data_IF_131366144857
#
_entry.id   IF_131366144857
#
_cell.length_a   1.000
_cell.length_b   1.000
_cell.length_c   1.000
_cell.angle_alpha   90.00
_cell.angle_beta   90.00
_cell.angle_gamma   90.00
#
_symmetry.space_group_name_H-M   'P 1'
#
loop_
_entity.id
_entity.type
_entity.pdbx_description
1 polymer ?
#
# COMPACT_ATOMS: atom_id res chain seq x y z
N UNK A 1 -54.84 -21.67 79.29
CA UNK A 1 -54.63 -22.58 77.68
C UNK A 1 -53.68 -22.27 76.85
N UNK A 2 -52.88 -23.48 76.00
CA UNK A 2 -52.50 -23.69 74.77
C UNK A 2 -51.13 -22.19 74.57
N UNK A 3 -49.74 -22.90 74.88
CA UNK A 3 -49.25 -23.90 73.24
C UNK A 3 -48.22 -22.72 72.99
N UNK A 4 -47.32 -23.30 72.38
CA UNK A 4 -46.12 -24.35 72.78
C UNK A 4 -45.45 -23.81 70.84
N UNK A 5 -43.93 -23.23 71.07
CA UNK A 5 -43.11 -24.06 70.49
C UNK A 5 -42.62 -23.85 68.83
N UNK A 6 -41.60 -23.37 68.51
CA UNK A 6 -40.63 -24.00 67.27
C UNK A 6 -40.69 -23.43 65.76
N UNK A 7 -39.21 -23.04 65.16
CA UNK A 7 -38.88 -23.01 63.89
C UNK A 7 -38.80 -24.27 62.96
N UNK A 8 -38.64 -23.87 61.55
CA UNK A 8 -38.12 -24.69 60.53
C UNK A 8 -39.28 -23.92 58.99
N UNK A 9 -38.97 -23.43 58.43
CA UNK A 9 -38.17 -23.92 57.27
C UNK A 9 -38.63 -24.83 56.19
N UNK A 10 -38.38 -24.62 54.90
CA UNK A 10 -38.11 -25.05 53.14
C UNK A 10 -39.83 -25.33 52.39
N UNK A 11 -39.82 -24.02 51.69
CA UNK A 11 -40.28 -24.72 49.62
C UNK A 11 -39.86 -23.40 49.58
N UNK A 12 -38.88 -23.39 48.17
CA UNK A 12 -38.53 -23.80 47.01
C UNK A 12 -39.04 -23.37 45.56
N UNK A 13 -38.33 -22.41 45.07
CA UNK A 13 -38.06 -22.60 44.04
C UNK A 13 -38.77 -22.40 42.80
N UNK A 14 -38.37 -20.89 42.16
CA UNK A 14 -39.00 -21.24 40.44
C UNK A 14 -37.89 -19.86 39.56
N UNK A 15 -37.19 -20.83 38.85
CA UNK A 15 -36.73 -20.47 37.40
C UNK A 15 -36.28 -18.94 37.11
N UNK A 16 -34.94 -18.85 37.71
CA UNK A 16 -34.01 -18.52 36.60
C UNK A 16 -33.42 -19.06 35.83
N UNK A 17 -34.21 -19.85 34.49
CA UNK A 17 -33.36 -20.16 33.21
C UNK A 17 -32.19 -19.43 33.10
N UNK A 18 -31.16 -19.76 33.42
CA UNK A 18 -30.11 -19.75 33.28
C UNK A 18 -30.04 -19.26 31.24
N UNK A 19 -29.92 -17.62 31.27
CA UNK A 19 -29.13 -17.21 30.25
C UNK A 19 -27.58 -17.68 30.00
N UNK A 20 -27.64 -18.95 29.79
CA UNK A 20 -26.18 -19.29 28.75
C UNK A 20 -25.98 -18.64 28.47
N UNK A 21 -24.91 -17.17 29.14
CA UNK A 21 -24.00 -16.85 28.47
C UNK A 21 -22.90 -17.85 28.15
N UNK A 22 -22.89 -17.39 26.25
CA UNK A 22 -22.22 -18.31 25.85
C UNK A 22 -20.30 -17.64 26.60
N UNK A 23 -19.65 -18.27 26.62
CA UNK A 23 -18.95 -18.23 27.62
C UNK A 23 -17.95 -17.21 26.48
N UNK A 24 -17.41 -16.67 26.10
CA UNK A 24 -16.28 -15.98 25.33
C UNK A 24 -14.78 -16.28 25.50
N UNK A 25 -14.51 -17.98 25.01
CA UNK A 25 -14.07 -18.45 25.47
C UNK A 25 -12.51 -18.30 25.79
N UNK A 26 -12.31 -16.28 25.17
CA UNK A 26 -11.40 -15.64 25.88
C UNK A 26 -10.35 -15.81 24.61
N UNK A 27 -10.55 -16.61 23.86
CA UNK A 27 -9.36 -16.53 22.92
C UNK A 27 -9.55 -15.65 21.85
N UNK A 28 -8.67 -15.31 21.30
CA UNK A 28 -8.33 -13.80 20.51
C UNK A 28 -8.39 -14.48 19.19
N UNK A 29 -9.36 -13.69 18.11
CA UNK A 29 -9.81 -13.89 16.61
C UNK A 29 -8.67 -13.17 16.04
N UNK A 30 -7.58 -14.04 15.41
CA UNK A 30 -6.95 -13.49 14.44
C UNK A 30 -7.13 -13.77 12.87
N UNK A 31 -7.17 -12.81 12.25
CA UNK A 31 -7.26 -12.91 10.70
C UNK A 31 -6.25 -12.30 10.34
N UNK A 32 -5.27 -12.90 9.09
CA UNK A 32 -4.30 -12.95 8.61
C UNK A 32 -4.46 -12.03 7.20
N UNK A 33 -4.39 -11.03 6.65
CA UNK A 33 -4.52 -10.89 5.59
C UNK A 33 -3.22 -10.16 4.98
N UNK A 34 -3.47 -11.21 3.76
CA UNK A 34 -2.03 -11.15 3.17
C UNK A 34 -2.16 -10.08 1.95
N UNK A 35 -1.18 -8.99 2.05
CA UNK A 35 -1.15 -8.47 0.67
C UNK A 35 0.31 -8.55 -0.38
N UNK A 36 -0.47 -7.93 -1.71
CA UNK A 36 0.93 -7.30 -2.58
C UNK A 36 1.14 -6.05 -2.74
N UNK A 37 1.89 -5.37 -1.79
CA UNK A 37 2.11 -4.33 -1.56
C UNK A 37 2.11 -3.41 -2.73
N UNK A 38 1.42 -2.31 -2.58
CA UNK A 38 0.40 -1.25 -3.51
C UNK A 38 -0.26 -1.62 -5.03
N UNK A 39 -0.46 -3.14 -4.87
CA UNK A 39 -1.34 -3.58 -6.07
C UNK A 39 -2.65 -3.61 -5.73
N UNK A 40 -3.16 -2.44 -4.53
CA UNK A 40 -4.73 -1.49 -4.14
C UNK A 40 -4.10 -0.03 -5.65
N UNK A 41 -3.19 0.00 -5.82
CA UNK A 41 -3.58 0.88 -7.28
C UNK A 41 -3.68 0.92 -8.49
N UNK A 42 -3.50 -0.53 -8.87
CA UNK A 42 -3.70 -1.17 -9.94
C UNK A 42 -4.85 -1.86 -10.27
N UNK A 43 -5.16 -2.83 -9.30
CA UNK A 43 -5.89 -3.57 -9.56
C UNK A 43 -7.60 -3.69 -8.48
N UNK A 44 -8.71 -3.40 -9.71
CA UNK A 44 -10.02 -2.89 -9.00
C UNK A 44 -10.58 -3.81 -8.17
N UNK A 45 -10.33 -5.03 -7.94
CA UNK A 45 -10.84 -6.18 -6.94
C UNK A 45 -9.95 -6.24 -5.84
N UNK A 46 -8.92 -5.31 -6.05
CA UNK A 46 -8.02 -5.13 -5.02
C UNK A 46 -8.17 -3.73 -4.02
N UNK A 47 -8.81 -2.54 -4.54
CA UNK A 47 -9.02 -1.46 -4.52
C UNK A 47 -8.55 -0.72 -3.16
N UNK A 48 -7.95 0.48 -2.80
CA UNK A 48 -7.91 0.79 -1.42
C UNK A 48 -8.93 1.28 -0.47
N UNK A 49 -10.53 1.02 -1.37
CA UNK A 49 -11.72 1.31 -0.53
C UNK A 49 -12.34 -0.01 -0.09
N UNK A 50 -11.56 -0.86 -1.19
CA UNK A 50 -12.22 -2.42 -1.07
C UNK A 50 -11.14 -2.87 0.11
N UNK A 51 -10.16 -2.27 0.69
CA UNK A 51 -9.15 -3.13 1.90
C UNK A 51 -10.12 -2.36 3.38
N UNK A 52 -10.58 -1.07 3.34
CA UNK A 52 -11.04 -0.24 4.03
C UNK A 52 -12.50 -0.77 4.37
N UNK A 53 -12.90 -0.95 3.48
CA UNK A 53 -14.24 -1.98 3.63
C UNK A 53 -14.56 -3.28 3.99
N UNK A 54 -12.96 -3.93 4.25
CA UNK A 54 -13.15 -5.38 4.87
C UNK A 54 -12.44 -4.97 6.16
N UNK A 55 -11.69 -3.90 6.63
CA UNK A 55 -11.46 -3.99 7.78
C UNK A 55 -12.34 -3.39 8.33
N UNK A 56 -13.56 -2.62 7.75
CA UNK A 56 -14.52 -2.18 8.31
C UNK A 56 -15.77 -3.40 8.81
N UNK A 57 -15.73 -4.22 7.85
CA UNK A 57 -16.55 -5.21 8.33
C UNK A 57 -15.95 -6.63 9.10
N UNK A 58 -14.66 -6.97 8.92
CA UNK A 58 -14.10 -7.52 9.89
C UNK A 58 -14.29 -6.93 11.23
N UNK A 59 -13.96 -5.51 11.65
CA UNK A 59 -14.63 -4.84 13.11
C UNK A 59 -13.30 -5.38 14.30
N UNK A 60 -12.08 -4.95 13.51
CA UNK A 60 -11.30 -5.55 14.43
C UNK A 60 -10.89 -4.30 15.58
N UNK A 61 -10.76 -4.77 16.82
CA UNK A 61 -10.48 -4.54 18.20
C UNK A 61 -8.98 -3.24 18.09
N UNK A 62 -7.94 -4.18 16.88
CA UNK A 62 -6.69 -3.93 16.82
C UNK A 62 -6.03 -4.66 15.81
N UNK A 63 -5.39 -3.61 14.79
CA UNK A 63 -4.80 -3.82 12.99
C UNK A 63 -3.49 -4.08 13.25
N UNK A 64 -2.63 -5.58 12.77
CA UNK A 64 -0.92 -5.33 13.10
C UNK A 64 -0.60 -4.97 11.95
N UNK A 65 0.08 -4.37 11.94
CA UNK A 65 1.19 -4.04 10.15
C UNK A 65 2.21 -3.92 10.42
N UNK A 66 2.86 -4.40 8.76
CA UNK A 66 4.01 -4.55 8.42
C UNK A 66 4.88 -3.40 8.74
N UNK A 67 5.33 -2.82 9.66
CA UNK A 67 6.01 -1.93 10.60
C UNK A 67 7.00 -2.12 11.57
N UNK A 68 8.39 -1.75 11.54
CA UNK A 68 8.54 -2.26 13.20
C UNK A 68 8.63 -1.44 14.62
N UNK A 69 7.93 -1.60 15.51
CA UNK A 69 8.07 -0.93 16.44
C UNK A 69 8.73 0.85 16.65
N UNK A 70 9.71 0.09 16.18
CA UNK A 70 10.82 1.07 16.27
C UNK A 70 10.51 2.34 15.10
N UNK A 71 10.18 1.71 13.96
CA UNK A 71 10.22 2.95 13.11
C UNK A 71 8.84 3.55 12.94
N UNK A 72 7.48 2.84 13.32
CA UNK A 72 6.33 3.24 13.65
C UNK A 72 5.88 4.23 14.67
N UNK A 73 7.24 4.18 15.81
CA UNK A 73 6.94 5.43 16.51
C UNK A 73 7.56 6.40 16.19
N UNK A 74 8.50 6.62 15.21
CA UNK A 74 8.83 7.49 14.69
C UNK A 74 7.75 8.43 13.32
N UNK A 75 6.64 7.57 13.14
CA UNK A 75 5.92 7.76 11.94
C UNK A 75 6.76 7.17 10.67
N UNK A 76 7.81 6.22 10.94
CA UNK A 76 8.97 6.19 9.67
C UNK A 76 7.77 4.71 8.61
N UNK A 77 7.69 4.81 7.61
CA UNK A 77 7.37 3.32 6.70
C UNK A 77 8.06 3.33 5.76
N UNK A 78 7.76 1.75 4.89
CA UNK A 78 8.25 1.10 4.00
C UNK A 78 7.90 2.10 2.94
N UNK A 79 8.28 2.88 2.08
CA UNK A 79 8.09 3.67 0.73
C UNK A 79 7.17 2.78 -0.25
N UNK A 80 7.44 1.33 0.05
CA UNK A 80 6.75 0.43 -0.95
C UNK A 80 5.31 0.07 -0.40
N UNK A 81 5.28 0.22 1.07
CA UNK A 81 3.66 0.03 1.74
C UNK A 81 2.18 0.62 1.71
N UNK A 82 2.37 1.16 0.44
CA UNK A 82 0.87 1.79 0.32
C UNK A 82 -0.26 2.09 1.24
N UNK A 83 -0.20 0.58 1.25
CA UNK A 83 -1.56 0.00 1.64
C UNK A 83 -1.79 -0.10 3.40
N UNK A 84 -0.53 -0.12 3.87
CA UNK A 84 -0.29 0.39 5.00
C UNK A 84 -0.11 1.77 5.52
N UNK A 85 0.16 2.68 5.08
CA UNK A 85 0.51 4.10 5.18
C UNK A 85 -0.83 4.80 4.77
N UNK A 86 -1.29 4.85 3.49
CA UNK A 86 -2.13 5.50 3.29
C UNK A 86 -3.62 5.16 3.09
N UNK A 87 -3.56 3.47 3.58
CA UNK A 87 -5.26 2.88 3.75
C UNK A 87 -5.13 2.57 5.45
N UNK A 88 -4.40 1.87 5.70
CA UNK A 88 -4.81 1.12 7.05
C UNK A 88 -4.60 1.75 8.28
N UNK A 89 -3.28 2.65 8.27
CA UNK A 89 -2.97 3.82 9.31
C UNK A 89 -4.06 4.77 9.82
N UNK A 90 -4.17 5.28 8.60
CA UNK A 90 -5.82 6.35 8.50
C UNK A 90 -6.86 6.03 8.80
N UNK A 91 -7.04 4.81 8.20
CA UNK A 91 -8.22 3.86 8.95
C UNK A 91 -8.88 3.46 10.21
N UNK A 92 -7.28 3.34 10.81
CA UNK A 92 -7.29 2.88 12.45
C UNK A 92 -7.23 4.21 13.14
N UNK A 93 -6.94 5.23 12.51
CA UNK A 93 -6.59 6.76 13.91
C UNK A 93 -8.08 6.97 13.46
N UNK A 94 -8.51 7.10 12.24
CA UNK A 94 -10.11 7.69 12.17
C UNK A 94 -11.23 6.73 12.97
N UNK A 95 -10.65 5.88 13.39
CA UNK A 95 -12.33 5.01 14.07
C UNK A 95 -11.85 4.11 15.02
N UNK A 96 -10.34 5.06 15.74
CA UNK A 96 -9.85 4.58 17.19
C UNK A 96 -9.87 3.03 17.35
N UNK A 97 -8.74 2.53 16.77
CA UNK A 97 -8.59 1.41 16.28
C UNK A 97 -7.13 1.05 16.81
N UNK A 98 -6.45 0.48 17.95
CA UNK A 98 -5.28 0.14 18.31
C UNK A 98 -4.48 -0.44 16.75
N UNK A 99 -3.31 0.07 16.84
CA UNK A 99 -2.48 -0.41 15.67
C UNK A 99 -0.99 -1.33 16.78
N UNK A 100 -0.48 -1.81 15.93
CA UNK A 100 -0.11 -2.97 16.13
C UNK A 100 1.15 -3.37 15.86
N UNK A 101 2.49 -2.22 15.60
CA UNK A 101 3.28 -2.86 14.70
C UNK A 101 4.34 -3.75 15.12
N UNK A 102 4.30 -4.65 14.05
CA UNK A 102 4.79 -6.61 14.07
C UNK A 102 6.09 -6.71 13.39
N UNK A 103 6.80 -6.12 12.91
CA UNK A 103 7.62 -6.45 11.75
C UNK A 103 9.02 -6.05 12.71
N UNK A 104 9.87 -7.13 12.00
CA UNK A 104 11.48 -7.04 11.75
C UNK A 104 12.02 -6.97 11.09
N UNK A 105 13.22 -5.61 11.31
CA UNK A 105 14.31 -5.15 10.13
C UNK A 105 15.62 -6.43 10.46
N UNK A 106 16.60 -6.62 9.66
CA UNK A 106 17.60 -6.91 10.26
C UNK A 106 18.70 -5.57 10.21
N UNK A 107 19.42 -5.40 11.56
CA UNK A 107 20.60 -4.37 11.53
C UNK A 107 21.28 -3.97 10.54
N UNK A 108 21.30 -2.90 10.12
CA UNK A 108 22.16 -1.96 8.76
C UNK A 108 23.57 -3.12 8.61
N UNK A 109 24.38 -3.10 9.55
CA UNK A 109 25.36 -3.99 9.46
C UNK A 109 25.22 -5.90 8.97
N UNK A 110 24.47 -6.48 9.63
CA UNK A 110 23.26 -7.30 8.74
C UNK A 110 23.28 -7.28 7.63
N UNK A 111 22.43 -6.58 7.11
CA UNK A 111 22.24 -5.96 5.90
C UNK A 111 23.03 -5.28 4.96
N UNK A 112 24.68 -5.04 5.44
CA UNK A 112 25.38 -4.41 4.61
C UNK A 112 26.07 -6.15 4.19
N UNK A 113 26.33 -6.62 5.74
CA UNK A 113 27.28 -8.25 5.47
C UNK A 113 26.45 -9.10 3.93
N UNK A 114 25.17 -9.03 4.13
CA UNK A 114 24.51 -10.02 3.61
C UNK A 114 24.46 -9.40 1.78
N UNK A 115 23.93 -8.07 2.01
CA UNK A 115 23.03 -7.87 0.50
C UNK A 115 24.41 -7.07 -0.03
N UNK A 116 25.25 -6.44 0.65
CA UNK A 116 26.31 -5.56 0.13
C UNK A 116 26.14 -4.00 0.71
N UNK A 117 24.91 -3.66 1.16
CA UNK A 117 23.88 -2.36 1.53
C UNK A 117 23.51 -2.14 2.31
N UNK A 118 22.54 -0.75 3.12
CA UNK A 118 21.61 -1.20 3.56
C UNK A 118 20.39 -1.17 3.24
N UNK A 119 19.53 -2.08 2.92
CA UNK A 119 18.10 -2.22 2.92
C UNK A 119 17.24 -1.23 2.82
N UNK A 120 17.59 -0.26 4.16
CA UNK A 120 16.43 0.83 4.74
C UNK A 120 16.66 1.94 3.78
N UNK A 121 17.84 2.23 3.40
CA UNK A 121 18.15 3.15 2.50
C UNK A 121 17.96 3.39 1.15
N UNK A 122 16.67 4.35 0.92
CA UNK A 122 16.54 4.22 -0.68
C UNK A 122 18.14 5.05 -1.86
N UNK A 123 18.45 4.28 -2.77
CA UNK A 123 19.32 4.66 -3.52
C UNK A 123 18.91 6.44 -3.65
N UNK A 124 20.12 6.82 -4.03
CA UNK A 124 20.06 8.35 -4.75
C UNK A 124 19.44 8.53 -6.10
N UNK A 125 19.76 7.48 -6.75
CA UNK A 125 18.83 7.61 -8.43
C UNK A 125 18.49 5.57 -8.36
N UNK A 126 17.24 6.18 -8.46
CA UNK A 126 16.93 4.26 -8.21
C UNK A 126 17.41 3.73 -9.64
N UNK A 127 17.60 2.40 -9.59
CA UNK A 127 18.75 1.30 -10.82
C UNK A 127 17.17 1.42 -11.56
N UNK A 128 17.44 0.98 -12.60
CA UNK A 128 16.23 0.47 -14.26
C UNK A 128 16.03 -0.96 -13.70
N UNK A 129 16.50 -1.57 -12.77
CA UNK A 129 16.41 -3.43 -12.14
C UNK A 129 16.67 -3.47 -11.18
N UNK A 130 15.95 -4.68 -10.81
CA UNK A 130 16.34 -5.42 -9.04
C UNK A 130 15.08 -4.44 -8.30
N UNK A 131 15.22 -5.15 -6.86
CA UNK A 131 14.29 -4.32 -5.37
C UNK A 131 14.03 -3.11 -5.17
N UNK A 132 15.25 -2.50 -5.48
CA UNK A 132 15.25 -1.37 -5.65
C UNK A 132 14.58 0.35 -6.53
N UNK A 133 14.44 -0.98 -7.59
CA UNK A 133 13.83 0.12 -8.80
C UNK A 133 12.80 1.04 -8.49
N UNK A 134 11.69 1.65 -9.59
CA UNK A 134 10.75 2.52 -9.30
C UNK A 134 9.66 1.37 -8.85
N UNK A 135 8.85 0.78 -8.37
CA UNK A 135 7.48 0.11 -8.48
C UNK A 135 6.38 0.36 -9.78
N UNK A 136 5.97 -0.73 -10.29
CA UNK A 136 5.54 -1.19 -11.22
C UNK A 136 5.04 -2.42 -11.98
N UNK A 137 3.70 -2.59 -12.06
CA UNK A 137 2.78 -4.09 -12.16
C UNK A 137 3.07 -4.18 -13.66
N UNK A 138 3.93 -4.87 -14.66
CA UNK A 138 4.13 -4.92 -15.57
C UNK A 138 3.16 -6.62 -16.44
N UNK A 139 2.73 -6.85 -15.22
CA UNK A 139 2.22 -8.42 -15.70
C UNK A 139 0.62 -8.34 -15.73
N UNK A 140 -0.05 -8.39 -16.90
CA UNK A 140 -1.36 -8.52 -16.70
C UNK A 140 -2.19 -9.18 -15.71
N UNK A 141 -1.59 -10.01 -14.85
CA UNK A 141 -1.98 -11.03 -14.13
C UNK A 141 -2.38 -10.02 -12.58
N UNK A 142 -1.75 -9.14 -12.54
CA UNK A 142 -1.83 -8.18 -11.57
C UNK A 142 -3.00 -7.06 -11.66
N UNK A 143 -3.20 -7.08 -12.90
CA UNK A 143 -4.50 -5.93 -12.89
C UNK A 143 -5.76 -6.82 -12.27
N UNK A 144 -5.88 -8.18 -12.87
CA UNK A 144 -6.98 -9.08 -11.99
C UNK A 144 -6.58 -9.77 -10.91
N UNK A 145 -5.97 -9.50 -9.80
CA UNK A 145 -5.75 -9.55 -8.52
C UNK A 145 -7.06 -8.92 -7.34
N UNK A 146 -7.62 -9.93 -6.60
CA UNK A 146 -8.51 -9.82 -6.13
C UNK A 146 -7.70 -9.75 -4.32
N UNK A 147 -8.70 -9.17 -3.79
CA UNK A 147 -8.45 -8.52 -2.26
C UNK A 147 -8.02 -10.32 -1.02
N UNK A 148 -7.98 -11.09 -1.55
CA UNK A 148 -8.30 -12.50 -1.09
C UNK A 148 -7.34 -13.29 -1.58
N UNK A 149 -6.45 -12.79 -2.67
CA UNK A 149 -5.05 -13.43 -3.67
C UNK A 149 -4.80 -14.35 -2.66
N UNK A 150 -4.01 -14.17 -1.48
CA UNK A 150 -3.39 -14.56 -0.24
C UNK A 150 -4.15 -16.16 0.11
N UNK A 151 -5.15 -15.90 -0.45
CA UNK A 151 -5.93 -17.58 0.30
C UNK A 151 -5.70 -18.59 -0.86
N UNK A 152 -5.36 -18.18 -2.33
CA UNK A 152 -5.13 -19.06 -3.36
C UNK A 152 -4.18 -20.39 -3.38
N UNK A 153 -4.68 -21.42 -3.42
CA UNK A 153 -3.99 -22.82 -3.25
C UNK A 153 -2.66 -22.54 -3.99
N UNK A 154 -2.79 -22.31 -5.00
CA UNK A 154 -1.47 -22.14 -5.86
C UNK A 154 -0.69 -21.36 -5.53
N UNK A 155 -1.52 -19.31 -4.80
CA UNK A 155 -0.70 -18.98 -4.61
C UNK A 155 0.42 -19.66 -3.33
N UNK A 156 -0.57 -20.42 -2.48
CA UNK A 156 -0.02 -20.35 -1.15
C UNK A 156 1.01 -21.57 -1.39
N UNK A 157 0.67 -22.49 -2.54
CA UNK A 157 2.15 -23.76 -2.32
C UNK A 157 2.78 -23.33 -3.40
N UNK A 158 2.69 -21.92 -4.18
CA UNK A 158 4.22 -21.61 -4.53
C UNK A 158 5.38 -20.93 -3.38
N UNK A 159 4.82 -20.12 -2.63
CA UNK A 159 5.16 -19.44 -1.55
C UNK A 159 5.86 -20.27 -0.84
N UNK A 160 5.16 -21.56 0.02
CA UNK A 160 5.57 -22.51 0.19
C UNK A 160 6.70 -23.19 0.32
N UNK A 161 6.60 -23.23 -1.20
CA UNK A 161 7.54 -24.38 -2.28
C UNK A 161 8.58 -23.29 -1.88
N UNK A 162 8.84 -22.21 -2.24
CA UNK A 162 10.60 -21.48 -2.00
C UNK A 162 10.58 -21.47 -0.73
N UNK A 163 9.91 -21.05 0.49
CA UNK A 163 10.17 -20.91 1.75
C UNK A 163 10.86 -22.38 2.29
N UNK A 164 10.44 -23.40 1.78
CA UNK A 164 11.14 -24.96 1.80
C UNK A 164 12.28 -25.18 1.25
N UNK A 165 12.59 -24.38 0.11
CA UNK A 165 13.44 -24.48 -1.20
C UNK A 165 15.07 -24.10 -0.72
N UNK A 166 16.00 -24.08 -0.30
CA UNK A 166 17.07 -23.30 0.05
C UNK A 166 17.75 -23.39 -1.63
N UNK A 167 17.95 -21.81 -1.40
CA UNK A 167 18.42 -21.48 -2.71
C UNK A 167 20.41 -22.37 -3.27
N UNK A 168 20.36 -22.60 -4.51
CA UNK A 168 21.50 -23.33 -5.14
C UNK A 168 22.86 -23.40 -4.53
N UNK A 169 22.73 -22.14 -4.24
CA UNK A 169 24.17 -21.68 -3.84
C UNK A 169 23.95 -21.11 -2.41
N UNK A 170 24.65 -21.25 -1.32
CA UNK A 170 24.70 -20.89 0.04
C UNK A 170 24.72 -19.13 0.02
N UNK A 171 25.50 -18.43 -0.79
CA UNK A 171 25.30 -17.19 -1.02
C UNK A 171 24.09 -16.24 -1.35
N UNK A 172 23.32 -16.98 -1.69
CA UNK A 172 21.76 -16.53 -2.19
C UNK A 172 20.61 -17.17 -1.91
N UNK A 173 21.00 -18.16 -0.64
CA UNK A 173 20.02 -18.78 0.30
C UNK A 173 19.33 -17.40 1.60
N UNK A 174 20.58 -16.30 1.34
CA UNK A 174 19.86 -15.20 2.37
C UNK A 174 18.48 -14.95 2.58
N UNK A 175 18.09 -13.99 1.70
CA UNK A 175 16.74 -13.83 1.39
C UNK A 175 15.80 -14.91 2.10
N UNK A 176 15.66 -15.95 1.72
CA UNK A 176 15.12 -16.92 2.74
C UNK A 176 15.62 -17.06 4.07
N UNK A 177 16.51 -17.18 4.72
CA UNK A 177 16.82 -17.26 5.46
C UNK A 177 16.17 -16.25 6.55
N UNK A 178 16.54 -15.04 6.11
CA UNK A 178 15.92 -13.15 6.74
C UNK A 178 13.93 -13.63 6.16
N UNK A 179 13.55 -13.86 5.30
CA UNK A 179 12.66 -14.05 5.64
C UNK A 179 11.75 -15.14 6.43
N UNK A 180 12.63 -16.35 6.65
CA UNK A 180 12.00 -17.20 7.95
C UNK A 180 11.75 -16.60 8.99
N UNK A 181 12.73 -16.10 9.52
CA UNK A 181 13.17 -15.43 11.00
C UNK A 181 12.67 -14.35 10.92
N UNK A 182 12.35 -13.06 9.88
CA UNK A 182 11.55 -11.80 10.00
C UNK A 182 10.01 -12.53 10.21
N UNK A 183 8.99 -13.51 9.70
CA UNK A 183 8.32 -14.07 9.74
C UNK A 183 7.85 -14.81 10.81
N UNK A 184 9.03 -15.47 11.32
CA UNK A 184 9.02 -15.92 12.81
C UNK A 184 8.16 -14.93 14.14
N UNK A 185 9.45 -13.76 13.87
CA UNK A 185 9.24 -12.55 14.91
C UNK A 185 8.15 -11.70 14.61
N UNK A 186 7.93 -12.10 13.49
CA UNK A 186 6.41 -11.48 13.31
C UNK A 186 4.95 -12.12 13.82
N UNK A 187 5.24 -13.28 13.55
CA UNK A 187 3.66 -14.00 14.42
C UNK A 187 4.57 -13.59 15.91
N UNK A 188 5.55 -13.78 16.50
CA UNK A 188 5.25 -14.04 17.97
C UNK A 188 4.69 -12.30 18.44
N UNK A 189 5.13 -11.23 17.32
CA UNK A 189 4.58 -9.94 17.65
C UNK A 189 3.08 -10.08 17.92
N UNK A 190 2.57 -11.06 16.44
CA UNK A 190 1.04 -10.95 16.39
C UNK A 190 0.27 -11.65 17.78
N UNK A 191 1.58 -12.77 18.21
CA UNK A 191 0.63 -13.43 19.67
C UNK A 191 0.69 -12.85 20.31
N UNK A 192 1.83 -11.94 20.80
CA UNK A 192 1.53 -10.61 21.83
C UNK A 192 0.54 -9.94 21.82
N UNK A 193 0.34 -9.21 20.74
CA UNK A 193 -0.69 -8.68 20.31
C UNK A 193 -2.35 -9.26 20.56
N UNK A 194 -2.03 -10.67 20.24
CA UNK A 194 -3.74 -10.95 20.92
C UNK A 194 -3.77 -11.49 22.29
N UNK A 195 -2.30 -11.73 22.83
CA UNK A 195 -3.16 -11.92 24.18
C UNK A 195 -2.95 -10.73 25.01
N UNK A 196 -2.80 -9.55 24.12
CA UNK A 196 -3.21 -8.13 25.23
C UNK A 196 -4.87 -8.08 24.38
N UNK A 197 -5.69 -8.76 24.25
CA UNK A 197 -6.94 -8.02 23.62
C UNK A 197 -7.94 -9.49 23.51
N UNK A 198 -7.97 -10.29 24.80
CA UNK A 198 -8.26 -11.65 24.96
C UNK A 198 -9.72 -11.43 24.72
N UNK A 199 -10.66 -12.43 23.28
CA UNK A 199 -11.69 -12.23 22.92
C UNK A 199 -12.02 -11.46 22.15
N UNK A 200 -11.13 -10.69 21.83
CA UNK A 200 -11.20 -9.70 20.69
C UNK A 200 -10.91 -10.05 19.37
N UNK A 201 -11.20 -8.91 18.07
CA UNK A 201 -10.51 -9.45 16.87
C UNK A 201 -9.16 -8.93 16.36
N UNK A 202 -8.18 -9.65 15.30
CA UNK A 202 -6.82 -8.94 15.56
C UNK A 202 -7.28 -8.90 13.80
N UNK A 203 -6.91 -8.15 13.43
CA UNK A 203 -6.66 -8.12 11.59
C UNK A 203 -5.11 -7.98 11.46
N UNK A 204 -4.63 -8.51 10.93
CA UNK A 204 -3.02 -8.41 10.41
C UNK A 204 -2.75 -8.35 8.77
N UNK A 205 -2.27 -7.38 8.33
CA UNK A 205 -2.16 -6.69 7.44
C UNK A 205 -0.98 -6.72 7.10
N UNK A 206 -0.40 -7.60 6.25
CA UNK A 206 1.51 -7.96 5.88
C UNK A 206 1.22 -8.52 4.41
N UNK A 207 2.47 -8.25 3.78
CA UNK A 207 3.16 -9.22 2.86
C UNK A 207 2.51 -10.50 2.63
N UNK A 208 2.04 -10.73 1.50
CA UNK A 208 1.00 -12.23 1.46
C UNK A 208 2.29 -13.68 1.53
N UNK A 209 3.39 -12.91 0.97
CA UNK A 209 4.88 -13.84 1.92
C UNK A 209 4.07 -14.46 2.94
N UNK A 210 4.06 -13.37 4.16
CA UNK A 210 4.46 -13.88 5.27
C UNK A 210 3.50 -14.68 6.05
N UNK A 211 1.88 -14.45 5.08
CA UNK A 211 0.58 -15.51 6.02
C UNK A 211 0.66 -16.22 6.41
N UNK A 212 0.80 -16.78 5.51
CA UNK A 212 0.83 -19.21 5.64
C UNK A 212 1.82 -19.38 6.58
N UNK A 213 2.70 -18.72 6.31
CA UNK A 213 3.93 -19.23 7.71
C UNK A 213 3.32 -18.77 9.26
N UNK A 214 2.90 -17.06 9.47
CA UNK A 214 2.52 -16.72 10.17
C UNK A 214 1.35 -17.56 11.13
N UNK A 215 0.13 -17.85 10.45
CA UNK A 215 -0.81 -18.50 10.34
C UNK A 215 -0.35 -20.22 10.62
N UNK A 216 0.65 -20.72 10.57
CA UNK A 216 1.28 -21.71 10.90
C UNK A 216 1.55 -21.71 12.16
N UNK A 217 2.10 -20.75 12.57
CA UNK A 217 2.99 -20.55 13.98
C UNK A 217 2.45 -20.41 14.63
N UNK A 218 0.70 -19.87 14.71
CA UNK A 218 -0.32 -19.18 15.44
C UNK A 218 -0.85 -20.14 15.58
N UNK A 219 -0.86 -21.29 14.41
CA UNK A 219 -1.90 -22.34 14.82
C UNK A 219 -2.07 -23.54 15.74
N UNK A 220 -0.50 -23.26 16.43
CA UNK A 220 -0.55 -23.85 18.18
C UNK A 220 -1.18 -23.22 19.21
N UNK A 221 -1.50 -22.20 19.11
CA UNK A 221 -1.58 -21.22 20.25
C UNK A 221 -2.93 -21.71 20.71
N UNK A 222 -3.30 -22.01 22.19
CA UNK A 222 -4.14 -22.29 22.42
C UNK A 222 -5.02 -21.10 22.97
N UNK A 223 -4.59 -19.78 23.28
CA UNK A 223 -5.50 -18.51 23.43
C UNK A 223 -5.78 -17.93 21.89
N UNK A 224 -5.71 -18.29 20.66
CA UNK A 224 -5.96 -17.76 19.25
C UNK A 224 -6.91 -18.26 18.57
N UNK A 225 -7.65 -18.12 17.61
CA UNK A 225 -8.40 -18.91 16.90
C UNK A 225 -8.27 -17.97 15.46
N UNK A 226 -7.37 -18.72 14.36
CA UNK A 226 -7.25 -18.23 13.40
C UNK A 226 -8.27 -18.37 12.19
N UNK A 227 -8.49 -17.12 11.51
CA UNK A 227 -10.05 -17.38 10.68
C UNK A 227 -9.42 -16.69 9.26
N UNK A 228 -9.83 -17.45 8.33
CA UNK A 228 -9.29 -16.90 6.93
C UNK A 228 -9.62 -15.61 6.67
N UNK A 229 -9.11 -14.59 5.86
CA UNK A 229 -9.89 -13.53 5.67
C UNK A 229 -11.16 -13.77 4.56
N UNK A 230 -11.04 -14.69 3.90
CA UNK A 230 -11.93 -14.83 2.90
C UNK A 230 -13.36 -15.61 3.47
N UNK A 231 -13.15 -16.43 4.09
CA UNK A 231 -14.44 -16.62 4.96
C UNK A 231 -15.37 -15.71 5.62
N UNK A 232 -14.49 -14.17 5.74
CA UNK A 232 -15.55 -13.41 6.77
C UNK A 232 -16.79 -12.82 4.90
N UNK A 233 -16.24 -13.08 4.43
CA UNK A 233 -16.56 -12.81 3.07
C UNK A 233 -16.16 -10.98 1.98
N UNK A 234 -16.20 -10.72 0.84
CA UNK A 234 -16.31 -9.59 0.80
C UNK A 234 -17.06 -8.53 0.97
N UNK A 235 -17.06 -7.70 0.96
CA UNK A 235 -17.80 -6.14 1.24
C UNK A 235 -18.44 -6.52 0.08
N UNK A 236 -19.51 -6.01 0.30
CA UNK A 236 -20.48 -5.14 -0.79
C UNK A 236 -19.93 -4.36 -1.62
N UNK A 237 -20.13 -3.78 -2.81
CA UNK A 237 -20.21 -2.46 -3.89
C UNK A 237 -20.46 -1.55 -2.84
N UNK A 238 -21.96 -1.52 -1.93
CA UNK A 238 -22.07 -0.98 -1.65
C UNK A 238 -21.45 -0.64 -0.03
N UNK A 239 -20.73 -1.04 0.80
CA UNK A 239 -19.76 -0.88 1.72
C UNK A 239 -18.41 -0.61 1.27
N UNK A 240 -18.23 -1.16 -0.12
CA UNK A 240 -16.89 -0.23 -1.09
C UNK A 240 -17.08 1.31 -0.93
N UNK A 241 -18.39 1.70 -1.24
CA UNK A 241 -18.95 3.19 -1.83
C UNK A 241 -18.88 4.02 -0.34
N UNK A 242 -19.27 3.56 0.29
CA UNK A 242 -19.05 4.50 1.87
C UNK A 242 -17.57 4.31 2.53
N UNK A 243 -16.35 3.92 2.09
CA UNK A 243 -15.14 3.77 2.24
C UNK A 243 -14.42 4.77 1.32
N UNK A 244 -15.07 4.43 0.35
CA UNK A 244 -14.19 5.65 -1.09
C UNK A 244 -14.13 7.07 -0.16
N UNK A 245 -12.52 6.82 -1.12
CA UNK A 245 -11.93 8.54 -0.24
C UNK A 245 -11.29 9.17 -1.89
N UNK A 246 -11.46 10.36 -1.63
CA UNK A 246 -10.65 11.36 -2.81
C UNK A 246 -9.36 10.68 -3.02
N UNK A 247 -8.71 10.59 -2.00
CA UNK A 247 -6.79 10.28 -1.87
C UNK A 247 -6.47 8.91 -2.22
N UNK A 248 -7.81 7.90 -1.95
CA UNK A 248 -7.53 6.52 -2.76
C UNK A 248 -7.73 6.85 -4.39
N UNK A 249 -8.74 8.03 -4.73
CA UNK A 249 -8.47 8.27 -6.57
C UNK A 249 -7.51 8.84 -6.96
N UNK A 250 -7.36 9.83 -6.14
CA UNK A 250 -5.59 10.53 -6.40
C UNK A 250 -4.59 9.57 -6.47
N UNK A 251 -4.31 8.54 -5.41
CA UNK A 251 -3.32 7.66 -5.26
C UNK A 251 -3.45 6.64 -6.92
N UNK A 252 -4.36 5.76 -6.85
CA UNK A 252 -4.29 5.16 -8.30
C UNK A 252 -4.43 6.19 -9.35
N UNK A 253 -4.88 7.02 -9.76
CA UNK A 253 -4.97 8.33 -10.92
C UNK A 253 -3.24 8.52 -10.93
N UNK A 254 -2.71 9.23 -9.93
CA UNK A 254 -0.93 9.19 -10.06
C UNK A 254 -0.60 8.04 -10.40
N UNK A 255 -0.65 7.23 -9.53
CA UNK A 255 0.38 6.04 -9.75
C UNK A 255 0.25 5.56 -11.17
N UNK A 256 -0.87 5.27 -12.37
CA UNK A 256 -1.16 4.84 -13.09
C UNK A 256 -0.59 5.67 -14.42
N UNK A 257 -0.80 7.28 -14.12
CA UNK A 257 -0.45 7.87 -15.17
C UNK A 257 0.31 9.01 -14.79
N UNK A 258 1.08 9.10 -14.06
CA UNK A 258 2.62 10.01 -13.71
C UNK A 258 3.62 8.76 -13.17
N UNK A 259 3.43 8.21 -11.99
CA UNK A 259 4.32 6.77 -12.47
C UNK A 259 5.17 6.24 -13.50
N UNK A 260 5.73 5.28 -12.80
CA UNK A 260 6.53 4.47 -14.07
C UNK A 260 5.46 3.49 -14.55
N UNK A 261 4.29 2.92 -13.80
CA UNK A 261 3.11 2.37 -14.17
C UNK A 261 2.87 2.56 -15.73
N UNK A 262 3.29 4.00 -15.86
CA UNK A 262 2.35 4.50 -17.39
C UNK A 262 2.91 4.11 -18.80
N UNK A 263 4.33 3.74 -18.30
CA UNK A 263 4.84 3.24 -19.05
C UNK A 263 5.16 1.93 -19.87
N UNK A 264 4.51 0.65 -18.86
CA UNK A 264 4.20 -0.64 -19.23
C UNK A 264 3.12 -1.02 -20.21
N UNK A 265 2.42 -0.18 -20.17
CA UNK A 265 0.93 -0.90 -21.22
C UNK A 265 -0.01 -1.48 -20.21
N UNK A 266 0.50 -1.81 -18.87
CA UNK A 266 -0.75 -2.84 -18.77
C UNK A 266 -1.13 -1.88 -17.61
N UNK A 267 -2.52 -1.14 -18.22
CA UNK A 267 -3.45 -0.04 -17.01
C UNK A 267 -4.54 -0.70 -17.52
N UNK A 268 -5.54 -0.63 -16.61
CA UNK A 268 -6.72 -0.95 -16.05
C UNK A 268 -7.36 0.29 -16.87
N UNK A 269 -7.63 0.50 -18.42
CA UNK A 269 -7.97 1.99 -18.58
C UNK A 269 -9.06 2.25 -18.39
N UNK A 270 -9.98 1.57 -17.73
CA UNK A 270 -11.47 0.96 -17.71
C UNK A 270 -11.61 2.36 -16.30
N UNK A 271 -10.88 0.94 -15.12
CA UNK A 271 -10.85 1.94 -14.04
C UNK A 271 -9.91 3.32 -14.01
N UNK A 272 -9.00 3.57 -14.46
CA UNK A 272 -8.26 4.63 -14.22
C UNK A 272 -9.52 6.22 -15.06
N UNK A 273 -10.04 5.76 -15.94
CA UNK A 273 -11.25 6.41 -16.53
C UNK A 273 -12.09 7.25 -15.68
N UNK A 274 -12.63 6.09 -14.97
CA UNK A 274 -14.01 6.28 -14.16
C UNK A 274 -13.26 7.02 -13.03
N UNK A 275 -11.63 6.64 -12.41
CA UNK A 275 -10.94 7.28 -10.90
C UNK A 275 -11.54 9.08 -11.37
N UNK A 276 -10.44 8.96 -12.68
CA UNK A 276 -10.45 10.71 -12.83
C UNK A 276 -11.52 11.48 -13.35
N UNK A 277 -12.54 10.37 -14.42
CA UNK A 277 -13.90 11.34 -13.89
C UNK A 277 -14.59 11.42 -12.52
N UNK A 278 -14.28 10.97 -11.76
CA UNK A 278 -14.91 11.06 -10.46
C UNK A 278 -14.12 12.06 -9.79
N UNK A 279 -13.25 12.19 -9.79
CA UNK A 279 -11.93 13.13 -9.32
C UNK A 279 -12.30 14.64 -10.18
N UNK A 280 -12.55 14.50 -11.50
CA UNK A 280 -13.46 15.80 -11.77
C UNK A 280 -14.35 16.31 -11.88
N UNK A 281 -15.09 15.47 -11.23
CA UNK A 281 -16.66 15.31 -10.32
C UNK A 281 -16.73 16.22 -9.28
N UNK A 282 -16.15 15.95 -8.26
CA UNK A 282 -15.47 16.28 -7.07
C UNK A 282 -14.86 17.52 -7.54
N UNK A 283 -13.75 17.84 -8.01
CA UNK A 283 -13.19 19.12 -8.04
C UNK A 283 -12.30 19.10 -9.64
N UNK A 284 -12.77 19.89 -10.22
CA UNK A 284 -11.59 20.16 -11.32
C UNK A 284 -10.51 20.88 -11.26
N UNK A 285 -9.59 20.43 -10.50
CA UNK A 285 -8.27 21.18 -9.58
C UNK A 285 -7.12 20.72 -10.99
N UNK A 286 -6.21 22.15 -10.79
CA UNK A 286 -4.98 21.31 -11.59
C UNK A 286 -4.41 20.10 -11.75
N UNK A 287 -4.13 19.49 -10.89
CA UNK A 287 -3.74 18.35 -10.66
C UNK A 287 -4.90 17.35 -11.19
N UNK A 288 -6.20 17.42 -11.53
CA UNK A 288 -7.32 16.59 -11.99
C UNK A 288 -7.13 17.43 -14.09
N UNK A 289 -7.04 18.05 -13.81
CA UNK A 289 -6.40 18.46 -15.19
C UNK A 289 -5.49 18.21 -15.88
N UNK A 290 -4.26 18.54 -15.14
CA UNK A 290 -2.75 17.56 -15.41
C UNK A 290 -3.32 15.97 -15.91
N UNK A 291 -3.69 15.01 -14.63
CA UNK A 291 -4.02 13.48 -14.61
C UNK A 291 -4.84 13.50 -16.00
N UNK A 292 -6.26 13.90 -15.98
CA UNK A 292 -6.83 14.13 -17.55
C UNK A 292 -6.21 14.17 -18.83
N UNK A 293 -5.37 15.17 -19.02
CA UNK A 293 -4.40 15.40 -19.99
C UNK A 293 -3.62 14.21 -20.01
N UNK A 294 -2.75 13.70 -19.43
CA UNK A 294 -2.00 12.53 -19.33
C UNK A 294 -3.29 11.77 -19.75
N UNK A 295 -4.30 10.84 -19.38
CA UNK A 295 -5.27 10.14 -19.76
C UNK A 295 -5.64 10.27 -20.87
N UNK A 296 -5.77 10.96 -21.82
CA UNK A 296 -6.58 11.48 -22.88
C UNK A 296 -5.38 11.27 -23.82
N UNK A 297 -3.86 11.56 -23.67
CA UNK A 297 -2.94 11.25 -24.85
C UNK A 297 -2.90 9.61 -24.00
N UNK A 298 -2.80 9.24 -23.38
CA UNK A 298 -2.67 7.58 -23.17
C UNK A 298 -3.72 6.81 -24.45
N UNK A 299 -5.00 7.15 -24.10
CA UNK A 299 -6.19 7.05 -24.43
C UNK A 299 -6.30 7.61 -26.06
N UNK A 300 -5.10 8.03 -26.57
CA UNK A 300 -5.06 8.53 -28.24
C UNK A 300 -6.13 9.75 -28.33
N UNK A 301 -6.84 10.10 -27.11
CA UNK A 301 -7.84 11.03 -27.57
C UNK A 301 -7.21 12.77 -28.05
N UNK A 302 -6.38 12.92 -27.32
CA UNK A 302 -5.48 14.01 -28.15
C UNK A 302 -4.34 14.06 -28.83
N UNK A 303 -3.90 14.51 -29.51
CA UNK A 303 -2.17 14.88 -30.29
C UNK A 303 -1.71 15.39 -29.06
N UNK A 304 -0.14 15.06 -29.30
CA UNK A 304 0.88 15.79 -27.81
C UNK A 304 1.20 17.00 -28.52
N UNK A 305 0.79 18.01 -29.42
CA UNK A 305 0.49 19.11 -29.34
C UNK A 305 -0.59 20.05 -29.19
N UNK A 306 -1.78 19.09 -28.82
CA UNK A 306 -2.81 19.29 -27.81
C UNK A 306 -2.35 19.39 -26.40
N UNK A 307 -1.32 18.40 -26.24
CA UNK A 307 -1.11 17.91 -24.83
C UNK A 307 -0.46 19.25 -24.20
N UNK A 308 0.40 19.56 -25.31
CA UNK A 308 1.56 20.64 -24.61
C UNK A 308 0.71 21.94 -24.67
N UNK A 309 -0.09 22.43 -24.72
CA UNK A 309 -1.13 23.54 -25.19
C UNK A 309 -1.28 23.35 -23.53
N UNK A 310 -2.05 22.09 -22.76
CA UNK A 310 -2.94 22.06 -21.94
C UNK A 310 -2.20 22.02 -20.77
N UNK A 311 -0.41 21.33 -20.78
CA UNK A 311 0.21 21.43 -20.04
C UNK A 311 0.66 22.89 -19.82
N UNK A 312 0.94 23.60 -20.68
CA UNK A 312 1.47 25.13 -20.16
C UNK A 312 0.09 26.26 -19.95
N UNK A 313 -1.07 25.72 -19.94
CA UNK A 313 -2.61 26.27 -19.32
C UNK A 313 -2.36 26.12 -17.71
N UNK A 314 -2.01 24.51 -17.73
CA UNK A 314 -2.23 24.07 -16.28
C UNK A 314 -1.08 24.72 -15.51
N UNK A 315 0.14 24.66 -16.09
CA UNK A 315 1.51 25.11 -15.16
C UNK A 315 1.17 27.15 -14.76
N UNK A 316 0.61 27.63 -15.66
CA UNK A 316 0.24 29.36 -15.58
C UNK A 316 -0.97 29.26 -14.53
N UNK A 317 -2.19 28.38 -14.48
CA UNK A 317 -3.37 28.37 -13.58
C UNK A 317 -2.48 27.34 -12.16
N UNK A 318 -1.73 26.60 -12.22
CA UNK A 318 -1.36 25.61 -10.84
C UNK A 318 -0.81 26.69 -9.54
N UNK A 319 -0.04 27.84 -10.07
CA UNK A 319 0.67 28.62 -8.87
C UNK A 319 1.98 27.21 -8.03
N UNK A 320 1.62 27.31 -6.76
CA UNK A 320 2.08 26.30 -5.81
C UNK A 320 1.38 24.90 -5.49
N UNK A 321 0.40 24.92 -6.06
CA UNK A 321 -0.46 23.60 -6.06
C UNK A 321 0.43 22.55 -5.69
N UNK A 322 0.26 21.59 -4.66
CA UNK A 322 1.00 20.95 -4.57
C UNK A 322 0.29 19.09 -4.57
N UNK A 323 0.56 18.38 -5.66
CA UNK A 323 -0.04 16.73 -5.37
C UNK A 323 -0.69 16.24 -3.86
N UNK A 324 -2.32 15.97 -4.23
CA UNK A 324 -2.78 15.10 -3.02
C UNK A 324 -1.93 13.79 -2.88
N UNK A 325 -1.65 13.26 -3.70
CA UNK A 325 -1.06 12.15 -3.75
C UNK A 325 0.01 11.55 -4.77
N UNK A 326 1.30 10.80 -4.74
CA UNK A 326 2.43 10.95 -5.21
C UNK A 326 3.46 9.56 -4.51
N UNK A 327 3.22 9.29 -3.51
CA UNK A 327 3.48 8.32 -2.26
C UNK A 327 5.31 8.98 -2.00
N UNK A 328 5.54 10.62 -2.03
CA UNK A 328 6.81 10.98 -1.64
C UNK A 328 6.57 10.54 -0.19
N UNK A 329 7.83 10.35 0.59
CA UNK A 329 7.71 10.25 2.14
C UNK A 329 8.74 11.34 2.65
N UNK A 330 10.04 11.01 1.38
CA UNK A 330 11.47 12.43 2.01
C UNK A 330 11.33 13.27 1.09
N UNK A 331 10.44 14.09 1.72
CA UNK A 331 10.21 15.89 1.01
C UNK A 331 11.98 16.27 0.34
N UNK A 332 12.94 15.98 0.81
CA UNK A 332 14.18 16.03 0.36
C UNK A 332 14.83 15.86 -0.97
N UNK A 333 13.77 14.64 -2.04
CA UNK A 333 14.02 13.70 -2.52
C UNK A 333 13.01 14.39 -3.73
N UNK A 334 13.25 14.41 -4.89
CA UNK A 334 12.58 14.53 -6.46
C UNK A 334 11.72 13.63 -6.17
N UNK A 335 12.17 12.48 -6.37
CA UNK A 335 11.15 11.12 -6.56
C UNK A 335 10.52 10.48 -5.58
N UNK A 336 9.41 9.39 -5.41
CA UNK A 336 8.90 8.42 -4.91
C UNK A 336 9.63 7.04 -5.26
N UNK A 337 9.01 5.83 -4.28
CA UNK A 337 9.04 5.01 -4.86
C UNK A 337 7.96 4.44 -6.32
N UNK A 338 7.21 5.34 -6.37
CA UNK A 338 6.21 5.14 -7.34
C UNK A 338 6.79 5.78 -8.76
N UNK A 339 7.29 7.15 -8.35
CA UNK A 339 7.50 8.36 -10.16
C UNK A 339 8.92 8.75 -9.51
N UNK A 340 9.46 8.63 -10.35
CA UNK A 340 10.77 9.91 -11.11
C UNK A 340 10.74 11.00 -10.48
N UNK A 341 9.19 11.94 -10.61
CA UNK A 341 9.41 13.35 -10.26
C UNK A 341 8.36 13.59 -8.99
N UNK A 342 8.05 12.50 -8.36
CA UNK A 342 6.93 12.57 -7.72
C UNK A 342 6.88 13.87 -6.59
N UNK A 343 7.92 14.32 -6.24
CA UNK A 343 7.97 15.45 -5.33
C UNK A 343 8.33 16.78 -6.03
N UNK A 344 7.52 17.30 -7.21
CA UNK A 344 7.08 17.99 -8.02
C UNK A 344 5.80 18.39 -7.58
N UNK A 345 6.05 20.12 -7.42
CA UNK A 345 4.65 20.87 -7.63
C UNK A 345 3.54 20.55 -8.84
N UNK A 346 2.48 20.45 -8.92
CA UNK A 346 1.27 20.23 -10.25
C UNK A 346 2.15 21.38 -11.02
N UNK A 347 2.60 22.97 -10.89
CA UNK A 347 3.00 23.34 -12.07
C UNK A 347 4.28 23.24 -12.83
N UNK A 348 5.57 22.25 -11.61
CA UNK A 348 6.78 21.98 -12.03
C UNK A 348 6.42 20.44 -13.12
N UNK A 349 4.92 19.78 -12.72
CA UNK A 349 5.53 18.39 -13.41
C UNK A 349 4.62 19.16 -14.59
N UNK A 350 3.54 19.86 -14.65
CA UNK A 350 3.02 20.52 -16.07
C UNK A 350 3.92 20.79 -16.85
N UNK A 351 5.59 21.41 -16.71
CA UNK A 351 6.54 21.98 -17.25
C UNK A 351 6.92 20.69 -17.72
N UNK A 352 7.21 19.80 -16.98
CA UNK A 352 8.07 18.30 -17.31
C UNK A 352 7.05 17.30 -18.25
N UNK A 353 5.98 17.61 -18.02
CA UNK A 353 5.47 17.21 -18.89
C UNK A 353 5.17 17.49 -20.51
N UNK A 354 5.39 19.22 -20.71
CA UNK A 354 5.36 20.07 -21.42
C UNK A 354 6.60 19.39 -22.40
N UNK A 355 8.17 19.47 -21.60
CA UNK A 355 9.17 18.82 -21.93
C UNK A 355 9.27 17.69 -22.82
N UNK A 356 8.30 16.67 -21.94
CA UNK A 356 8.51 14.98 -22.67
C UNK A 356 7.78 15.28 -24.08
N UNK A 357 6.58 15.94 -24.15
CA UNK A 357 6.01 15.90 -25.38
C UNK A 357 6.83 16.70 -26.47
N UNK A 358 7.54 18.08 -26.41
CA UNK A 358 8.67 18.34 -26.81
C UNK A 358 9.93 17.76 -27.55
N UNK A 359 10.38 16.77 -26.60
CA UNK A 359 11.11 15.99 -26.98
C UNK A 359 10.80 14.94 -27.81
N UNK A 360 9.57 14.30 -27.84
CA UNK A 360 8.88 13.10 -28.62
C UNK A 360 8.42 13.64 -29.73
N UNK A 361 8.60 15.56 -30.01
CA UNK A 361 7.84 15.82 -31.74
C UNK A 361 9.34 16.74 -32.17
N UNK A 362 10.40 16.00 -31.62
CA UNK A 362 11.76 16.45 -32.46
C UNK A 362 12.78 18.00 -31.68
N UNK A 363 11.91 18.53 -30.44
CA UNK A 363 11.53 19.80 -30.34
C UNK A 363 12.71 19.67 -29.08
N UNK A 364 14.03 19.25 -29.20
CA UNK A 364 14.65 18.78 -27.57
C UNK A 364 15.34 20.21 -27.27
N UNK A 365 15.79 21.19 -27.99
CA UNK A 365 16.13 22.63 -27.53
C UNK A 365 15.25 23.37 -26.26
N UNK A 366 14.13 23.32 -27.04
CA UNK A 366 12.96 23.94 -26.58
C UNK A 366 12.70 23.40 -24.82
N UNK A 367 12.57 21.67 -24.96
CA UNK A 367 12.43 20.69 -24.26
C UNK A 367 13.75 20.80 -22.95
N UNK A 368 14.74 21.42 -23.44
CA UNK A 368 16.40 21.64 -22.30
C UNK A 368 16.01 22.74 -21.78
N UNK A 369 15.32 23.91 -22.63
CA UNK A 369 14.92 24.67 -21.89
C UNK A 369 14.04 24.83 -20.35
N UNK A 370 12.89 24.64 -20.87
CA UNK A 370 11.99 23.97 -19.58
C UNK A 370 12.97 22.94 -18.63
N UNK A 371 14.10 21.97 -18.67
CA UNK A 371 14.69 21.42 -17.84
C UNK A 371 15.47 22.50 -17.29
N UNK A 372 16.16 23.40 -17.95
CA UNK A 372 16.58 24.50 -17.03
C UNK A 372 16.15 25.34 -16.28
N UNK A 373 15.06 25.38 -16.63
CA UNK A 373 13.81 26.55 -15.66
C UNK A 373 13.46 25.32 -14.47
N UNK A 374 12.96 24.12 -14.52
CA UNK A 374 12.91 23.28 -13.33
C UNK A 374 14.01 23.28 -12.31
N UNK A 375 15.28 23.00 -13.07
CA UNK A 375 16.33 23.10 -12.15
C UNK A 375 16.61 24.22 -11.18
N UNK A 376 16.83 25.52 -11.99
CA UNK A 376 16.81 26.90 -11.26
C UNK A 376 15.59 26.86 -9.92
N UNK A 377 14.57 26.24 -10.14
CA UNK A 377 13.90 26.34 -9.03
C UNK A 377 13.92 25.03 -7.71
N UNK A 378 15.14 24.10 -7.83
CA UNK A 378 15.18 22.71 -7.23
C UNK A 378 16.16 23.56 -6.20
N UNK A 379 16.08 22.51 -4.88
CA UNK A 379 17.44 22.17 -4.46
C UNK A 379 18.74 21.71 -4.80
N UNK A 380 19.50 21.45 -4.61
CA UNK A 380 21.05 20.86 -5.03
C UNK A 380 20.93 19.07 -5.43
N UNK A 381 20.36 18.63 -4.29
CA UNK A 381 19.96 17.21 -4.41
C UNK A 381 18.74 16.93 -5.36
N UNK A 382 17.63 17.68 -5.74
CA UNK A 382 17.07 17.50 -6.50
C UNK A 382 17.34 17.82 -7.98
N UNK A 383 18.03 18.98 -8.21
CA UNK A 383 19.00 18.95 -9.14
C UNK A 383 19.51 17.97 -9.92
N UNK A 384 20.28 17.34 -9.33
CA UNK A 384 21.25 16.07 -9.42
C UNK A 384 20.09 14.82 -9.70
N UNK A 385 19.20 14.77 -8.94
CA UNK A 385 18.42 13.67 -9.70
C UNK A 385 17.16 13.57 -10.55
N UNK A 386 16.96 15.45 -10.68
CA UNK A 386 16.11 15.60 -11.86
C UNK A 386 17.64 15.15 -13.31
N UNK A 387 18.50 16.05 -13.18
CA UNK A 387 19.41 15.75 -14.56
C UNK A 387 19.60 13.99 -14.57
N UNK A 388 19.41 12.96 -13.67
CA UNK A 388 19.75 11.65 -13.93
C UNK A 388 18.21 11.08 -14.56
N UNK A 389 17.33 11.15 -13.78
CA UNK A 389 16.15 10.78 -14.69
C UNK A 389 15.45 11.29 -15.67
N UNK A 390 16.39 12.78 -15.81
CA UNK A 390 15.48 13.42 -17.21
C UNK A 390 15.60 12.33 -18.34
N UNK A 391 17.36 12.08 -18.43
CA UNK A 391 17.81 11.14 -19.67
C UNK A 391 17.17 10.02 -19.61
N UNK A 392 16.70 9.32 -18.41
CA UNK A 392 16.01 8.23 -18.57
C UNK A 392 15.24 8.34 -18.96
N UNK A 393 14.12 8.90 -18.41
CA UNK A 393 12.28 8.90 -18.85
C UNK A 393 12.13 10.03 -19.58
N UNK A 394 12.72 11.18 -20.16
CA UNK A 394 12.13 12.00 -20.84
C UNK A 394 13.00 11.85 -21.91
N UNK A 395 14.12 11.79 -22.29
CA UNK A 395 15.08 12.03 -22.87
C UNK A 395 14.10 10.41 -24.09
N UNK A 396 13.99 10.76 -25.58
CA UNK A 396 13.78 9.28 -26.10
C UNK A 396 14.67 8.80 -25.76
N UNK A 397 14.79 7.00 -25.63
CA UNK A 397 15.92 6.78 -25.93
C UNK A 397 16.10 6.29 -27.60
N UNK A 398 17.56 6.33 -28.04
CA UNK A 398 17.60 5.77 -29.55
C UNK A 398 16.50 4.41 -29.45
N UNK A 399 15.66 4.18 -30.87
CA UNK A 399 15.37 2.48 -30.22
C UNK A 399 17.01 1.66 -30.67
N UNK A 400 16.92 0.92 -30.06
CA UNK A 400 18.31 -0.56 -30.37
C UNK A 400 18.30 -0.62 -31.76
#
# INVERSE_FOLDING_TARGET
MKRLFFSVALLLMSGMAGAASKAVDGKTTVIVLGVDHASQLVARNDRPALLAAFLAHAKPDAICIERSPEAFARNDYYEFTYEVQDVVVPFARRNGIDLCPIDWEPPVEDARLGFGLDLGTAPELRPASGFQQFLSFPSPSHLTRDLFHADDARNVERIAQWAATPAKRAKDDLPRRLYLYRTYLQAQRVAAAAKAHPGGTLVVVVGEFHKRDIEAILGDAADIRIVQPSSIGKPTEQQVRQQERREYRVAVASFNLLGVQSTTGNIDRAFVRETVHLLKAEQNSPEVRLLETCLDLLETRITPAVAVDRYRSIATDAGDARFTWTGVTDATRLDSYFDPFGNLTVRQRAVLETARELHRAGRGEEATGLQKTLDSELGQRKQAQLAGYWERYIVPSAAP
#
